data_IF_942325383448
#
_entry.id   IF_942325383448
#
_cell.length_a   1.000
_cell.length_b   1.000
_cell.length_c   1.000
_cell.angle_alpha   90.00
_cell.angle_beta   90.00
_cell.angle_gamma   90.00
#
_symmetry.space_group_name_H-M   'P 1'
#
loop_
_entity.id
_entity.type
_entity.pdbx_description
1 polymer ?
#
# COMPACT_ATOMS: atom_id res chain seq x y z
N UNK A 1 16.31 -32.98 0.54
CA UNK A 1 15.68 -31.85 -0.32
C UNK A 1 15.42 -30.60 0.12
N UNK A 2 15.98 -29.49 0.48
CA UNK A 2 15.33 -28.43 1.01
C UNK A 2 14.26 -27.74 -0.12
N UNK A 3 13.34 -27.99 0.39
CA UNK A 3 12.13 -27.23 -0.27
C UNK A 3 12.71 -25.50 -0.55
N UNK A 4 12.12 -24.33 -1.00
CA UNK A 4 12.48 -23.27 -1.13
C UNK A 4 11.33 -22.25 -0.77
N UNK A 5 11.18 -22.55 0.61
CA UNK A 5 9.88 -21.94 1.31
C UNK A 5 9.40 -20.64 1.66
N UNK A 6 10.05 -19.34 0.51
CA UNK A 6 9.94 -18.19 0.16
C UNK A 6 9.50 -17.63 -1.00
N UNK A 7 7.98 -17.52 -0.97
CA UNK A 7 7.51 -16.45 -1.78
C UNK A 7 6.10 -16.61 -1.68
N UNK A 8 4.99 -15.58 -0.89
CA UNK A 8 3.78 -15.48 -1.08
C UNK A 8 3.40 -15.83 -2.39
N UNK A 9 2.59 -16.27 -2.87
CA UNK A 9 1.95 -16.44 -4.25
C UNK A 9 1.46 -15.45 -4.28
N UNK A 10 1.74 -14.87 -5.48
CA UNK A 10 0.90 -13.47 -6.28
C UNK A 10 -0.66 -13.34 -5.51
N UNK A 11 -1.65 -14.32 -5.27
CA UNK A 11 -2.90 -14.41 -5.60
C UNK A 11 -2.87 -14.62 -3.94
N UNK A 12 -2.05 -14.37 -3.05
CA UNK A 12 -1.93 -14.05 -1.54
C UNK A 12 -3.09 -12.69 -1.50
N UNK A 13 -4.16 -12.69 -0.63
CA UNK A 13 -4.94 -12.19 -0.22
C UNK A 13 -4.81 -10.82 0.85
N UNK A 14 -4.28 -9.83 0.17
CA UNK A 14 -2.86 -8.99 0.77
C UNK A 14 -2.67 -7.74 -0.40
N UNK A 15 -1.86 -8.83 -1.61
CA UNK A 15 -1.42 -8.16 -2.38
C UNK A 15 -1.71 -7.86 -3.87
N UNK A 16 -3.52 -8.05 -4.70
CA UNK A 16 -3.81 -7.60 -4.75
C UNK A 16 -5.35 -6.32 -4.68
N UNK A 17 -4.59 -5.55 -4.10
CA UNK A 17 -5.25 -4.45 -4.35
C UNK A 17 -4.12 -3.30 -4.97
N UNK A 18 -4.31 -3.09 -6.30
CA UNK A 18 -3.29 -2.06 -7.00
C UNK A 18 -2.37 -1.75 -6.28
N UNK A 19 -0.89 -2.19 -6.47
CA UNK A 19 0.00 -2.14 -5.89
C UNK A 19 0.72 -2.01 -4.78
N UNK A 20 0.93 -2.73 -3.66
CA UNK A 20 1.22 -2.67 -2.78
C UNK A 20 2.32 -1.75 -2.17
N UNK A 21 3.03 -1.21 -2.92
CA UNK A 21 4.32 -0.18 -3.08
C UNK A 21 3.82 0.64 -3.36
N UNK A 22 2.70 1.16 -3.74
CA UNK A 22 1.90 2.66 -3.56
C UNK A 22 1.54 2.74 -2.34
N UNK A 23 0.73 1.96 -1.11
CA UNK A 23 0.32 1.59 0.08
C UNK A 23 1.94 2.46 0.51
N UNK A 24 2.69 1.81 1.16
CA UNK A 24 3.72 1.83 1.35
C UNK A 24 4.35 3.34 1.14
N UNK A 25 4.83 3.50 0.02
CA UNK A 25 5.30 4.84 -0.05
C UNK A 25 4.04 6.22 -0.11
N UNK A 26 2.94 6.46 -0.22
CA UNK A 26 1.95 7.07 0.60
C UNK A 26 1.90 7.16 1.78
N UNK A 27 1.97 6.58 2.49
CA UNK A 27 2.00 7.10 4.11
C UNK A 27 3.39 7.63 4.88
N UNK A 28 4.59 7.51 3.94
CA UNK A 28 5.86 7.88 5.01
C UNK A 28 5.79 9.57 3.87
N UNK A 29 5.08 9.34 2.44
CA UNK A 29 4.91 10.94 2.08
C UNK A 29 3.89 11.86 2.83
N UNK A 30 2.90 11.33 2.89
CA UNK A 30 1.77 11.74 4.07
C UNK A 30 2.53 12.51 5.28
N UNK A 31 2.87 11.61 6.18
CA UNK A 31 3.53 11.70 7.58
C UNK A 31 4.80 12.67 7.45
N UNK A 32 5.42 13.05 6.31
CA UNK A 32 6.48 13.86 6.17
C UNK A 32 5.78 15.45 5.64
N UNK A 33 5.35 15.60 4.76
CA UNK A 33 4.81 16.43 4.10
C UNK A 33 3.73 17.09 5.08
N UNK A 34 2.78 16.65 5.97
CA UNK A 34 1.92 16.38 7.05
C UNK A 34 0.49 16.89 6.21
N UNK A 35 1.02 16.57 5.06
CA UNK A 35 -0.54 17.25 3.90
C UNK A 35 -2.01 15.98 4.15
N UNK A 36 -2.95 16.86 4.44
CA UNK A 36 -4.14 15.98 4.60
C UNK A 36 -4.40 14.46 3.32
N UNK A 37 -5.41 14.19 3.32
CA UNK A 37 -5.05 12.47 2.56
C UNK A 37 -5.54 12.91 1.31
N UNK A 38 -6.76 13.87 1.76
CA UNK A 38 -7.18 14.07 0.17
C UNK A 38 -5.84 15.07 -0.74
N UNK A 39 -5.09 15.40 -0.83
CA UNK A 39 -4.26 15.90 -1.54
C UNK A 39 -2.64 15.27 -1.87
N UNK A 40 -2.99 13.91 -1.54
CA UNK A 40 -2.42 12.37 -2.32
C UNK A 40 -2.32 12.63 -3.32
N UNK A 41 -1.50 13.10 -3.86
CA UNK A 41 -0.65 12.93 -5.52
C UNK A 41 -1.19 11.18 -6.42
N UNK A 42 -2.39 11.44 -7.19
CA UNK A 42 -2.57 10.07 -8.31
C UNK A 42 -1.45 9.14 -8.76
N UNK A 43 -0.49 9.72 -8.30
CA UNK A 43 0.90 8.80 -8.23
C UNK A 43 0.67 7.87 -7.65
N UNK A 44 0.52 8.00 -6.43
CA UNK A 44 0.28 7.21 -5.12
C UNK A 44 -0.92 5.94 -5.00
N UNK A 45 -1.86 6.79 -6.14
CA UNK A 45 -3.48 6.21 -6.26
C UNK A 45 -4.42 6.80 -5.42
N UNK A 46 -5.55 5.95 -5.63
CA UNK A 46 -6.86 7.10 -4.87
C UNK A 46 -7.13 6.88 -3.36
N UNK A 47 -6.38 8.00 -2.88
CA UNK A 47 -6.39 8.33 -1.50
C UNK A 47 -7.07 7.61 -0.69
N UNK A 48 -8.57 7.34 -1.49
CA UNK A 48 -9.70 6.86 -0.55
C UNK A 48 -9.21 5.34 -0.58
N UNK A 49 -8.69 4.49 -1.12
CA UNK A 49 -8.45 3.26 -1.21
C UNK A 49 -6.68 3.53 -0.15
N UNK A 50 -5.85 4.18 -0.12
CA UNK A 50 -4.60 4.22 0.76
C UNK A 50 -5.64 4.40 1.87
N UNK A 51 -6.68 5.21 2.56
CA UNK A 51 -7.11 5.59 3.92
C UNK A 51 -8.09 4.68 4.30
N UNK A 52 -8.81 3.68 3.18
CA UNK A 52 -9.27 2.49 3.61
C UNK A 52 -8.61 1.57 4.19
N UNK A 53 -7.19 1.46 3.75
CA UNK A 53 -5.91 0.54 3.97
C UNK A 53 -5.75 0.64 5.19
N UNK A 54 -5.56 2.03 5.52
CA UNK A 54 -4.67 2.58 6.69
C UNK A 54 -5.45 2.74 7.99
N UNK A 55 -6.69 2.59 7.42
CA UNK A 55 -7.69 2.14 8.95
C UNK A 55 -7.90 1.03 8.99
N UNK A 56 -7.53 0.33 8.09
CA UNK A 56 -8.18 -1.54 8.16
C UNK A 56 -6.92 -2.30 9.21
N UNK A 57 -5.68 -1.54 9.13
CA UNK A 57 -4.70 -2.05 9.72
C UNK A 57 -4.93 -2.03 11.52
#
# INVERSE_FOLDING_TARGET
MIEPHCLGKASDPGQTGRDPRLFVEAVPWIVRTGAQWWDVPDEFGKWSSVFMRFRRG
#
